data_IF_353639219094
#
_entry.id   IF_353639219094
#
_cell.length_a   1.000
_cell.length_b   1.000
_cell.length_c   1.000
_cell.angle_alpha   90.00
_cell.angle_beta   90.00
_cell.angle_gamma   90.00
#
_symmetry.space_group_name_H-M   'P 1'
#
loop_
_entity.id
_entity.type
_entity.pdbx_description
1 polymer ?
#
# COMPACT_ATOMS: atom_id res chain seq x y z
N UNK A 1 -29.47 -20.59 -3.45
CA UNK A 1 -28.86 -20.34 -3.61
C UNK A 1 -29.17 -18.44 -3.89
N UNK A 2 -30.17 -18.04 -4.65
CA UNK A 2 -30.41 -16.70 -4.94
C UNK A 2 -30.91 -16.63 -3.37
N UNK A 3 -32.20 -16.94 -2.84
CA UNK A 3 -32.46 -16.37 -1.26
C UNK A 3 -31.62 -16.33 -0.28
N UNK A 4 -30.78 -17.34 -0.44
CA UNK A 4 -29.70 -16.97 0.60
C UNK A 4 -28.94 -15.63 0.93
N UNK A 5 -28.60 -15.62 -0.77
CA UNK A 5 -28.26 -14.30 -1.34
C UNK A 5 -28.48 -13.20 -0.35
N UNK A 6 -29.87 -12.84 -0.98
CA UNK A 6 -31.28 -12.03 -1.08
C UNK A 6 -31.15 -12.01 0.48
N UNK A 7 -31.32 -12.45 1.54
CA UNK A 7 -30.97 -12.62 2.63
C UNK A 7 -29.99 -11.98 3.48
N UNK A 8 -28.56 -12.41 2.54
CA UNK A 8 -27.32 -11.80 3.27
C UNK A 8 -27.21 -10.17 2.88
N UNK A 9 -27.75 -9.84 1.69
CA UNK A 9 -27.75 -8.22 1.35
C UNK A 9 -28.50 -8.05 2.33
N UNK A 10 -29.43 -8.52 3.08
CA UNK A 10 -30.53 -7.60 3.60
C UNK A 10 -30.42 -7.49 5.15
N UNK A 11 -29.22 -8.34 5.40
CA UNK A 11 -28.48 -7.81 6.70
C UNK A 11 -27.65 -6.23 6.98
N UNK A 12 -27.84 -5.97 8.19
CA UNK A 12 -28.21 -4.28 9.16
C UNK A 12 -26.62 -3.99 8.82
N UNK A 13 -25.69 -5.11 8.73
CA UNK A 13 -24.08 -4.84 8.50
C UNK A 13 -23.60 -4.82 6.31
N UNK A 14 -24.42 -5.42 6.02
CA UNK A 14 -24.11 -5.42 4.46
C UNK A 14 -24.97 -4.08 3.98
N UNK A 15 -25.96 -3.66 4.24
CA UNK A 15 -26.33 -2.14 3.84
C UNK A 15 -25.65 -1.38 4.30
N UNK A 16 -25.01 -1.08 5.50
CA UNK A 16 -24.14 -0.14 6.19
C UNK A 16 -22.77 0.05 5.22
N UNK A 17 -22.00 -1.26 5.28
CA UNK A 17 -20.73 -1.45 4.76
C UNK A 17 -20.69 -1.48 3.63
N UNK A 18 -22.01 -1.99 2.57
CA UNK A 18 -21.25 -2.52 1.23
C UNK A 18 -21.60 -4.35 1.07
N UNK A 19 -22.00 -4.98 0.03
CA UNK A 19 -21.81 -5.97 -0.65
C UNK A 19 -20.52 -6.80 -0.65
N UNK A 20 -19.57 -5.86 -1.15
CA UNK A 20 -18.33 -6.04 -1.58
C UNK A 20 -17.63 -6.04 -0.80
N UNK A 21 -17.29 -5.54 0.29
CA UNK A 21 -16.73 -5.12 1.44
C UNK A 21 -16.86 -6.51 2.47
N UNK A 22 -18.37 -6.37 3.11
CA UNK A 22 -18.31 -7.68 3.64
C UNK A 22 -17.86 -8.89 2.80
N UNK A 23 -17.67 -8.97 1.22
CA UNK A 23 -17.15 -10.18 0.96
C UNK A 23 -15.80 -10.30 1.34
N UNK A 24 -14.87 -9.34 1.18
CA UNK A 24 -13.59 -9.20 1.53
C UNK A 24 -13.49 -9.80 2.86
N UNK A 25 -14.24 -8.97 3.93
CA UNK A 25 -13.83 -9.25 5.52
C UNK A 25 -14.16 -11.03 5.72
N UNK A 26 -14.94 -11.21 5.12
CA UNK A 26 -15.48 -13.18 4.98
C UNK A 26 -14.18 -13.89 4.48
N UNK A 27 -13.59 -13.33 3.51
CA UNK A 27 -12.39 -13.39 2.77
C UNK A 27 -11.27 -13.71 4.01
N UNK A 28 -10.72 -12.37 4.31
CA UNK A 28 -10.11 -12.13 5.66
C UNK A 28 -10.08 -13.68 6.96
N UNK A 29 -11.35 -13.69 7.09
CA UNK A 29 -11.66 -14.36 8.15
C UNK A 29 -11.43 -15.92 7.89
N UNK A 30 -11.86 -16.66 6.18
CA UNK A 30 -11.62 -17.67 5.60
C UNK A 30 -9.75 -18.42 5.74
N UNK A 31 -9.40 -17.23 4.99
CA UNK A 31 -7.94 -16.78 4.66
C UNK A 31 -7.40 -16.79 6.11
N UNK A 32 -7.47 -16.50 7.40
CA UNK A 32 -7.15 -17.03 8.60
C UNK A 32 -7.26 -18.56 9.59
N UNK A 33 -8.19 -18.93 9.06
CA UNK A 33 -8.77 -20.34 9.71
C UNK A 33 -7.94 -21.25 8.55
N UNK A 34 -7.84 -20.99 6.85
CA UNK A 34 -6.97 -22.25 6.53
C UNK A 34 -5.90 -21.79 7.22
N UNK A 35 -5.13 -20.52 6.69
CA UNK A 35 -3.52 -20.58 7.15
C UNK A 35 -3.43 -21.69 8.81
N UNK A 36 -4.53 -21.22 9.77
CA UNK A 36 -4.34 -22.17 11.20
C UNK A 36 -4.49 -23.28 10.89
N UNK A 37 -5.23 -23.73 10.31
CA UNK A 37 -5.12 -25.20 10.21
C UNK A 37 -4.48 -25.64 9.02
N UNK A 38 -3.82 -25.07 8.51
CA UNK A 38 -2.73 -25.40 7.24
C UNK A 38 -1.60 -25.57 7.78
N UNK A 39 -1.09 -23.99 8.97
CA UNK A 39 0.19 -24.70 9.75
C UNK A 39 0.44 -25.41 11.12
N UNK A 40 -0.75 -26.14 11.42
CA UNK A 40 -1.02 -26.75 12.29
C UNK A 40 -0.66 -28.21 11.76
N UNK A 41 -1.01 -28.42 11.02
CA UNK A 41 -0.42 -29.67 10.21
C UNK A 41 0.74 -29.79 9.46
N UNK A 42 1.19 -28.79 8.73
CA UNK A 42 2.22 -28.61 8.22
C UNK A 42 3.58 -28.66 9.07
N UNK A 43 3.06 -27.67 9.84
CA UNK A 43 4.71 -27.28 10.76
C UNK A 43 4.85 -27.76 11.90
N UNK A 44 4.27 -29.07 12.52
CA UNK A 44 4.11 -29.28 14.17
C UNK A 44 3.73 -28.86 15.40
N UNK A 45 2.50 -27.63 15.42
CA UNK A 45 2.40 -27.28 16.12
C UNK A 45 2.54 -25.40 16.19
N UNK A 46 3.38 -24.64 14.69
CA UNK A 46 3.77 -23.51 14.64
C UNK A 46 2.46 -23.04 14.19
N UNK A 47 1.41 -22.65 14.97
CA UNK A 47 0.24 -21.98 14.97
C UNK A 47 0.05 -20.34 14.06
N UNK A 48 -0.62 -20.47 12.56
CA UNK A 48 -0.92 -19.12 12.13
C UNK A 48 -1.38 -18.40 13.70
N UNK A 49 -2.58 -17.88 14.11
CA UNK A 49 -3.01 -17.63 15.05
C UNK A 49 -2.55 -17.47 16.44
N UNK A 50 -1.03 -16.63 16.34
CA UNK A 50 0.04 -16.42 17.26
C UNK A 50 -0.12 -14.56 17.37
N UNK A 51 0.03 -14.44 18.70
CA UNK A 51 0.33 -13.02 19.07
C UNK A 51 1.63 -12.33 17.99
N UNK A 52 2.55 -12.79 18.31
CA UNK A 52 3.17 -12.67 17.44
C UNK A 52 3.53 -12.22 15.68
N UNK A 53 2.68 -13.34 14.90
CA UNK A 53 2.20 -13.59 13.91
C UNK A 53 1.30 -12.92 13.18
N UNK A 54 0.21 -12.52 14.42
CA UNK A 54 -0.75 -11.25 14.14
C UNK A 54 -0.33 -10.30 14.12
N UNK A 55 0.97 -9.52 15.25
CA UNK A 55 1.21 -8.30 15.08
C UNK A 55 2.22 -8.09 13.79
N UNK A 56 2.95 -9.21 13.57
CA UNK A 56 3.76 -9.00 12.15
C UNK A 56 2.63 -8.65 10.67
N UNK A 57 1.48 -9.41 10.60
CA UNK A 57 0.54 -9.10 9.51
C UNK A 57 0.07 -7.76 9.97
N UNK A 58 -0.19 -7.33 10.53
CA UNK A 58 -0.27 -5.83 11.00
C UNK A 58 0.43 -4.82 10.53
N UNK A 59 2.03 -5.19 10.98
CA UNK A 59 3.07 -4.01 10.64
C UNK A 59 3.57 -4.42 9.44
N UNK A 60 2.99 -5.74 8.87
CA UNK A 60 3.02 -5.56 7.21
C UNK A 60 1.81 -4.47 6.62
N UNK A 61 0.94 -5.15 6.79
CA UNK A 61 -0.33 -4.31 6.49
C UNK A 61 -0.26 -3.02 6.30
N UNK A 62 -0.01 -2.45 7.26
CA UNK A 62 0.01 -0.79 7.48
C UNK A 62 1.12 -0.04 6.18
N UNK A 63 2.40 -0.44 5.95
CA UNK A 63 2.96 -0.12 5.05
C UNK A 63 2.50 -0.30 3.78
N UNK A 64 2.46 -1.64 3.13
CA UNK A 64 1.47 -2.04 2.27
C UNK A 64 0.07 -0.92 2.09
N UNK A 65 -0.55 -1.14 3.08
CA UNK A 65 -1.64 0.10 3.09
C UNK A 65 -1.50 1.50 2.95
N UNK A 66 -0.59 1.89 3.28
CA UNK A 66 -0.09 3.46 2.79
C UNK A 66 0.50 3.25 1.45
N UNK A 67 1.58 2.31 0.84
CA UNK A 67 1.84 2.25 -0.76
C UNK A 67 0.12 2.28 -1.76
N UNK A 68 -0.22 0.96 -1.00
CA UNK A 68 -1.95 0.87 -1.85
C UNK A 68 -2.52 2.16 -1.96
N UNK A 69 -3.02 2.73 -1.12
CA UNK A 69 -3.74 3.83 -0.82
C UNK A 69 -3.00 5.19 -1.84
N UNK A 70 -1.92 5.45 -2.11
CA UNK A 70 -0.91 6.11 -3.33
C UNK A 70 -1.77 5.57 -4.41
N UNK A 71 -1.08 4.06 -4.41
CA UNK A 71 -2.09 3.55 -6.21
C UNK A 71 -3.01 3.73 -6.65
N UNK A 72 -4.10 3.57 -5.45
CA UNK A 72 -5.26 3.65 -5.58
C UNK A 72 -5.61 5.49 -5.94
N UNK A 73 -5.44 6.59 -5.89
CA UNK A 73 -5.70 7.58 -6.72
C UNK A 73 -5.16 7.53 -7.99
N UNK A 74 -3.80 6.94 -8.20
CA UNK A 74 -3.41 6.95 -9.77
C UNK A 74 -3.98 6.15 -10.66
N UNK A 75 -4.54 4.81 -10.18
CA UNK A 75 -5.50 4.12 -10.96
C UNK A 75 -6.66 4.37 -10.99
N UNK A 76 -7.54 5.23 -10.41
CA UNK A 76 -8.69 6.29 -10.00
C UNK A 76 -8.32 6.84 -11.63
N UNK A 77 -7.29 7.68 -11.80
CA UNK A 77 -7.27 8.23 -13.49
C UNK A 77 -7.04 7.17 -14.22
N UNK A 78 -6.65 6.08 -14.38
CA UNK A 78 -6.63 4.89 -15.33
C UNK A 78 -4.70 4.92 -15.52
N UNK A 79 -4.35 5.52 -15.05
CA UNK A 79 -2.49 4.90 -15.09
C UNK A 79 -2.23 3.76 -14.14
N UNK A 80 -1.25 3.41 -14.11
CA UNK A 80 -0.67 2.33 -13.17
C UNK A 80 0.71 2.86 -12.84
N UNK A 81 0.82 2.92 -11.55
CA UNK A 81 2.76 3.53 -10.96
C UNK A 81 3.00 2.18 -10.20
N UNK A 82 4.55 1.87 -10.75
CA UNK A 82 5.30 0.86 -10.33
C UNK A 82 6.89 1.26 -9.73
N UNK A 83 6.27 2.43 -9.76
CA UNK A 83 7.50 3.29 -8.47
C UNK A 83 7.76 3.40 -7.25
N UNK A 84 6.71 2.93 -6.78
CA UNK A 84 5.84 3.03 -5.35
C UNK A 84 6.81 2.45 -4.37
N UNK A 85 7.33 1.20 -4.34
CA UNK A 85 7.98 0.39 -3.55
C UNK A 85 9.46 0.90 -3.57
N UNK A 86 9.94 1.07 -5.19
CA UNK A 86 11.50 1.44 -4.93
C UNK A 86 11.70 3.11 -4.55
N UNK A 87 10.77 3.75 -4.60
CA UNK A 87 10.58 5.37 -4.12
C UNK A 87 10.41 5.26 -2.40
N UNK A 88 10.02 4.40 -1.98
CA UNK A 88 10.00 3.97 -0.97
C UNK A 88 11.46 3.44 -0.01
N UNK A 89 11.92 2.97 -1.05
CA UNK A 89 12.89 2.39 -0.48
C UNK A 89 14.32 3.65 -0.87
N UNK A 90 13.81 3.99 -1.97
CA UNK A 90 14.76 5.35 -2.45
C UNK A 90 14.64 6.47 -1.00
N UNK A 91 13.56 6.71 -0.92
CA UNK A 91 13.21 7.81 0.55
C UNK A 91 13.72 7.15 1.87
N UNK A 92 13.71 5.79 2.35
CA UNK A 92 14.33 5.50 3.37
C UNK A 92 15.67 5.65 3.29
N UNK A 93 16.66 5.07 2.04
CA UNK A 93 18.08 5.02 1.89
C UNK A 93 18.56 6.32 2.19
N UNK A 94 18.03 7.23 1.20
CA UNK A 94 18.26 8.59 1.72
C UNK A 94 18.49 9.48 2.84
N UNK A 95 16.74 9.17 3.34
CA UNK A 95 16.70 9.88 4.70
C UNK A 95 17.55 9.65 5.84
N UNK A 96 17.97 7.98 6.00
CA UNK A 96 18.50 7.38 7.21
C UNK A 96 20.27 7.54 6.75
N UNK A 97 20.52 7.82 5.63
CA UNK A 97 21.86 7.88 5.41
C UNK A 97 22.12 9.47 5.93
N UNK A 98 21.27 10.40 5.43
CA UNK A 98 21.51 11.64 6.29
C UNK A 98 21.69 11.55 8.06
N UNK A 99 20.41 10.83 8.40
CA UNK A 99 20.92 10.86 9.75
C UNK A 99 21.96 10.72 9.97
N UNK A 100 22.22 9.12 9.51
CA UNK A 100 23.80 8.54 10.11
C UNK A 100 24.99 9.27 9.78
N UNK A 101 25.35 10.17 8.64
CA UNK A 101 26.60 10.21 8.17
C UNK A 101 26.46 11.97 7.77
N UNK A 102 25.53 12.00 8.08
CA UNK A 102 25.61 14.13 8.32
C UNK A 102 24.99 14.72 9.63
N UNK A 103 24.36 13.52 10.59
CA UNK A 103 24.09 14.18 11.90
C UNK A 103 22.62 15.07 11.61
N UNK A 104 21.77 14.08 10.76
CA UNK A 104 20.27 15.21 10.88
C UNK A 104 19.76 14.87 11.70
N UNK A 105 18.86 16.03 12.30
CA UNK A 105 17.80 15.41 13.90
C UNK A 105 16.64 14.06 13.04
N UNK A 106 16.30 13.22 13.44
CA UNK A 106 15.51 12.77 13.47
C UNK A 106 14.15 12.96 12.50
N UNK A 107 13.73 13.90 12.83
CA UNK A 107 12.21 14.08 12.69
C UNK A 107 12.67 14.90 11.39
N UNK A 108 13.77 15.94 10.44
CA UNK A 108 14.22 15.82 9.78
C UNK A 108 14.56 14.95 8.39
N UNK A 109 14.89 13.72 9.29
CA UNK A 109 14.82 12.85 8.22
C UNK A 109 13.22 11.98 8.21
N UNK A 110 12.44 11.74 8.94
CA UNK A 110 11.47 11.44 8.79
C UNK A 110 10.40 12.20 7.82
N UNK A 111 10.75 13.79 7.76
CA UNK A 111 10.20 14.82 7.22
C UNK A 111 10.62 14.53 5.47
N UNK A 112 11.80 14.61 5.41
CA UNK A 112 12.24 13.98 4.14
C UNK A 112 11.72 12.60 3.74
N UNK A 113 11.47 12.15 4.22
CA UNK A 113 10.94 10.80 3.59
C UNK A 113 9.66 10.82 2.93
N UNK A 114 8.21 11.80 2.98
CA UNK A 114 7.40 12.13 2.01
C UNK A 114 8.08 12.87 1.16
N UNK A 115 8.95 13.77 1.53
CA UNK A 115 9.40 14.83 0.37
C UNK A 115 10.02 14.20 -0.80
N UNK A 116 10.41 13.51 -0.64
CA UNK A 116 11.60 12.62 -1.62
C UNK A 116 10.62 12.09 -2.18
N UNK A 117 9.19 11.16 -1.68
CA UNK A 117 8.66 10.69 -2.13
C UNK A 117 7.36 11.43 -3.48
N UNK A 118 7.44 12.76 -2.88
CA UNK A 118 6.68 13.55 -3.61
C UNK A 118 7.44 14.57 -4.65
N UNK A 119 8.48 14.05 -4.96
CA UNK A 119 9.21 14.82 -6.01
C UNK A 119 9.08 13.70 -6.85
N UNK A 120 9.33 12.39 -6.64
CA UNK A 120 9.00 11.59 -7.48
C UNK A 120 7.86 11.45 -8.33
N UNK A 121 6.87 11.32 -7.29
CA UNK A 121 5.73 11.69 -7.84
C UNK A 121 5.01 12.69 -8.67
N UNK A 122 6.09 14.18 -8.05
CA UNK A 122 6.09 14.97 -9.15
C UNK A 122 6.70 14.91 -10.43
N UNK A 123 7.69 14.08 -10.53
CA UNK A 123 8.13 14.54 -11.70
C UNK A 123 7.77 12.98 -12.56
N UNK A 124 6.97 12.26 -11.61
CA UNK A 124 6.19 11.20 -13.13
C UNK A 124 4.81 11.49 -12.99
N UNK A 125 4.16 12.25 -12.19
CA UNK A 125 3.26 13.26 -12.84
C UNK A 125 3.31 13.97 -13.67
N UNK A 126 4.22 15.07 -13.93
CA UNK A 126 4.58 15.88 -15.13
C UNK A 126 4.79 15.23 -16.24
N UNK A 127 5.26 13.97 -16.51
CA UNK A 127 5.68 13.16 -17.42
C UNK A 127 4.74 12.80 -18.41
N UNK A 128 3.60 12.06 -17.35
CA UNK A 128 2.63 11.28 -17.91
C UNK A 128 1.44 12.41 -18.17
N UNK A 129 1.08 13.38 -17.26
CA UNK A 129 -0.16 14.33 -17.27
C UNK A 129 0.56 15.78 -18.45
N UNK A 130 1.44 16.49 -18.59
CA UNK A 130 1.97 17.32 -19.38
C UNK A 130 2.89 16.84 -20.46
N UNK A 131 3.32 16.06 -20.47
CA UNK A 131 3.90 15.36 -21.58
C UNK A 131 3.44 13.75 -22.67
N UNK A 132 2.43 13.72 -22.00
CA UNK A 132 1.29 12.26 -22.26
C UNK A 132 1.94 11.18 -22.57
N UNK A 133 3.12 10.63 -21.47
CA UNK A 133 4.15 9.56 -21.73
C UNK A 133 3.10 8.69 -21.36
N UNK A 134 2.82 7.38 -21.58
CA UNK A 134 2.35 5.97 -20.87
C UNK A 134 2.73 6.27 -19.37
N UNK A 135 2.08 6.06 -18.92
CA UNK A 135 2.21 5.65 -17.35
C UNK A 135 2.82 4.69 -16.77
N UNK A 136 2.52 3.62 -17.76
CA UNK A 136 3.39 2.19 -17.46
C UNK A 136 5.19 2.31 -17.97
N UNK A 137 5.35 3.21 -19.05
CA UNK A 137 7.15 3.47 -19.40
C UNK A 137 7.34 4.21 -18.55
N UNK A 138 6.69 4.94 -17.76
CA UNK A 138 7.17 6.41 -16.90
C UNK A 138 7.18 5.96 -15.79
N UNK A 139 6.17 5.32 -15.30
CA UNK A 139 6.69 4.30 -13.98
C UNK A 139 7.79 3.25 -13.86
N UNK A 140 8.05 2.16 -14.98
CA UNK A 140 9.29 1.23 -14.83
C UNK A 140 10.43 2.39 -15.26
N UNK A 141 10.43 3.41 -15.83
CA UNK A 141 12.31 4.47 -15.66
C UNK A 141 12.32 5.29 -14.75
N UNK A 142 10.84 5.64 -13.37
CA UNK A 142 11.31 6.30 -12.37
C UNK A 142 11.44 5.11 -11.34
N UNK A 143 11.03 4.17 -11.59
CA UNK A 143 11.40 2.68 -10.50
C UNK A 143 13.03 2.48 -10.44
N UNK A 144 13.29 2.83 -11.50
CA UNK A 144 14.87 2.30 -12.22
C UNK A 144 15.90 3.85 -11.84
N UNK A 145 14.92 4.42 -11.77
CA UNK A 145 16.01 6.04 -11.28
C UNK A 145 15.99 5.92 -9.60
N UNK A 146 15.18 5.80 -9.21
CA UNK A 146 14.93 5.69 -7.64
C UNK A 146 15.83 4.52 -7.19
N UNK A 147 15.54 3.23 -7.65
CA UNK A 147 16.63 2.25 -7.12
C UNK A 147 18.19 2.96 -7.54
N UNK A 148 18.64 3.33 -8.66
CA UNK A 148 19.71 4.32 -9.12
C UNK A 148 20.26 5.24 -8.20
N UNK A 149 19.19 6.36 -7.68
CA UNK A 149 19.74 7.67 -6.97
C UNK A 149 19.57 7.09 -5.89
N UNK A 150 19.30 6.57 -4.81
CA UNK A 150 19.07 5.61 -3.55
C UNK A 150 20.46 4.97 -3.43
N UNK A 151 21.00 4.23 -4.34
CA UNK A 151 22.24 3.23 -4.34
C UNK A 151 23.41 4.14 -4.62
N UNK A 152 23.33 5.29 -5.37
CA UNK A 152 24.26 6.30 -5.87
C UNK A 152 24.47 6.82 -4.30
N UNK A 153 23.51 7.34 -4.13
CA UNK A 153 23.82 8.40 -2.54
C UNK A 153 24.35 7.72 -1.52
N UNK A 154 24.25 6.19 -1.30
CA UNK A 154 24.25 5.57 -0.03
C UNK A 154 25.68 4.81 -0.49
N UNK A 155 26.23 5.20 -2.23
CA UNK A 155 27.44 4.51 -1.70
C UNK A 155 27.14 2.88 -2.32
N UNK A 156 26.56 2.79 -2.53
CA UNK A 156 25.46 1.33 -2.19
C UNK A 156 25.44 0.39 -0.96
N UNK A 157 25.59 1.36 0.06
CA UNK A 157 25.97 0.40 1.44
C UNK A 157 24.21 0.27 2.05
N UNK A 158 23.65 -0.45 2.72
CA UNK A 158 23.02 -0.85 3.56
C UNK A 158 22.60 0.36 4.43
N UNK A 159 21.32 0.61 4.73
CA UNK A 159 21.03 1.59 5.46
C UNK A 159 20.18 1.22 6.97
N UNK A 160 21.25 0.95 7.86
CA UNK A 160 20.76 0.81 9.49
C UNK A 160 20.16 2.32 9.80
N UNK A 161 18.23 1.87 10.25
CA UNK A 161 17.71 2.97 10.70
C UNK A 161 18.16 2.72 12.81
N UNK A 162 18.34 3.96 13.44
CA UNK A 162 18.37 3.11 15.32
C UNK A 162 17.07 2.60 15.34
N UNK A 163 17.98 1.68 16.67
CA UNK A 163 16.74 1.17 16.85
C UNK A 163 16.19 2.07 18.45
N UNK A 164 15.23 0.96 19.15
CA UNK A 164 14.71 1.81 20.18
C UNK A 164 15.75 2.58 21.43
N UNK A 165 16.51 1.91 21.57
CA UNK A 165 17.39 1.87 22.67
C UNK A 165 18.52 3.24 22.08
N UNK A 166 18.33 3.70 20.83
CA UNK A 166 19.58 4.21 20.19
C UNK A 166 19.19 5.57 19.92
N UNK A 167 19.65 6.66 20.12
CA UNK A 167 19.59 8.08 19.79
C UNK A 167 18.86 8.31 18.58
N UNK A 168 17.53 9.30 18.83
CA UNK A 168 16.52 9.05 17.57
C UNK A 168 15.89 7.59 17.98
N UNK A 169 15.47 6.68 17.72
CA UNK A 169 14.97 5.45 18.34
C UNK A 169 13.03 5.94 18.33
N UNK A 170 13.03 6.89 18.97
CA UNK A 170 11.66 7.11 19.56
C UNK A 170 10.55 7.09 18.37
N UNK A 171 10.84 7.48 17.04
CA UNK A 171 10.56 7.38 15.94
C UNK A 171 9.47 5.59 15.56
N UNK A 172 9.77 4.87 16.45
CA UNK A 172 9.70 3.77 15.93
C UNK A 172 8.47 3.49 16.90
N UNK A 173 8.07 4.50 17.41
CA UNK A 173 6.72 4.60 18.69
C UNK A 173 6.01 4.61 17.38
N UNK A 174 5.75 5.14 16.04
CA UNK A 174 5.32 5.84 15.00
C UNK A 174 4.72 4.07 14.72
N UNK A 175 4.59 3.22 14.26
CA UNK A 175 5.33 1.60 14.25
C UNK A 175 4.24 1.36 15.10
N UNK A 176 4.76 1.21 15.96
CA UNK A 176 4.27 0.52 17.40
C UNK A 176 5.04 0.92 18.99
N UNK A 177 4.08 1.21 19.77
CA UNK A 177 4.26 1.77 20.90
C UNK A 177 4.04 0.39 21.82
N UNK A 178 4.89 0.29 22.79
CA UNK A 178 5.45 -0.35 23.84
C UNK A 178 4.86 0.59 25.13
N UNK A 179 3.71 -0.13 25.81
CA UNK A 179 3.17 0.47 27.10
C UNK A 179 2.92 -0.58 28.02
N UNK A 180 3.89 -0.33 29.25
CA UNK A 180 3.90 -1.57 30.19
C UNK A 180 2.31 -1.16 30.95
N UNK A 181 1.53 -2.43 30.70
CA UNK A 181 0.35 -2.41 31.61
C UNK A 181 0.17 -4.01 32.67
N UNK A 182 0.30 -3.46 33.93
CA UNK A 182 0.49 -4.52 34.64
C UNK A 182 1.81 -5.20 35.21
N UNK A 183 2.88 -4.65 34.76
CA UNK A 183 4.13 -5.53 34.60
C UNK A 183 3.95 -6.41 33.00
N UNK A 184 3.56 -6.02 32.35
CA UNK A 184 3.40 -6.91 30.70
C UNK A 184 3.44 -5.78 29.81
N UNK A 185 4.73 -5.70 29.17
CA UNK A 185 4.58 -4.89 27.68
C UNK A 185 3.46 -5.73 26.46
N UNK A 186 2.81 -4.55 26.19
CA UNK A 186 2.05 -4.50 25.27
C UNK A 186 1.93 -3.75 24.48
N UNK A 187 1.91 -4.38 22.52
CA UNK A 187 2.45 -3.55 21.56
C UNK A 187 1.03 -2.92 20.93
N UNK A 188 1.08 -1.76 21.04
CA UNK A 188 -0.03 -1.44 20.54
C UNK A 188 0.47 -0.76 19.12
N UNK A 189 -0.32 -1.26 17.93
CA UNK A 189 -0.21 -0.72 16.49
C UNK A 189 -0.43 0.05 16.11
N UNK A 190 0.19 1.46 16.76
CA UNK A 190 0.31 2.89 16.35
C UNK A 190 0.23 3.38 14.67
N UNK A 191 1.40 2.03 13.75
CA UNK A 191 1.05 2.87 12.52
C UNK A 191 -0.43 2.08 11.67
N UNK A 192 -1.53 1.29 12.32
CA UNK A 192 -2.62 0.93 12.31
C UNK A 192 -3.84 2.25 12.34
N UNK A 193 -3.42 3.03 13.45
CA UNK A 193 -4.04 4.14 14.26
C UNK A 193 -3.81 5.23 12.88
N UNK A 194 -2.57 5.36 12.74
CA UNK A 194 -2.26 6.76 11.72
C UNK A 194 -2.59 6.29 10.24
N UNK A 195 -2.78 4.82 9.80
CA UNK A 195 -3.05 4.13 8.74
C UNK A 195 -4.68 4.38 8.48
N UNK A 196 -5.55 4.36 9.45
CA UNK A 196 -7.05 4.73 9.75
C UNK A 196 -7.10 5.92 9.20
N UNK A 197 -6.61 7.11 9.92
CA UNK A 197 -6.18 8.42 9.77
C UNK A 197 -5.96 9.00 8.50
N UNK A 198 -5.00 8.44 7.84
CA UNK A 198 -4.72 8.59 6.49
C UNK A 198 -5.80 7.88 5.78
N UNK A 199 -6.42 7.20 5.65
CA UNK A 199 -7.36 6.59 4.61
C UNK A 199 -8.87 6.71 4.82
N UNK A 200 -9.43 7.67 5.85
CA UNK A 200 -10.18 8.49 6.14
C UNK A 200 -9.50 9.79 5.18
N UNK A 201 -8.63 10.33 5.56
CA UNK A 201 -8.11 11.80 5.02
C UNK A 201 -8.24 11.42 3.38
N UNK A 202 -7.73 10.36 2.98
CA UNK A 202 -7.76 9.88 1.36
C UNK A 202 -9.37 9.53 0.97
N UNK A 203 -10.34 8.88 1.35
CA UNK A 203 -11.56 8.52 1.67
C UNK A 203 -12.31 10.19 1.40
N UNK A 204 -12.19 11.07 2.28
CA UNK A 204 -12.36 12.42 1.95
C UNK A 204 -12.27 12.64 0.43
N UNK A 205 -10.77 12.62 0.47
CA UNK A 205 -9.76 13.80 -0.88
C UNK A 205 -10.75 13.44 -2.10
N UNK A 206 -11.27 11.22 -2.00
CA UNK A 206 -10.91 11.27 -3.27
C UNK A 206 -12.54 10.96 -3.61
N UNK A 207 -13.88 11.23 -2.27
CA UNK A 207 -15.21 10.88 -2.03
C UNK A 207 -16.04 12.39 -2.18
N UNK A 208 -15.51 13.22 -1.18
CA UNK A 208 -15.78 14.71 -0.96
C UNK A 208 -15.46 16.15 -1.67
N UNK A 209 -13.94 15.69 -2.10
CA UNK A 209 -13.49 16.83 -2.75
C UNK A 209 -13.59 17.02 -4.59
N UNK A 210 -13.39 17.99 -5.05
CA UNK A 210 -13.16 18.14 -6.43
C UNK A 210 -12.01 17.67 -7.42
N UNK A 211 -10.71 17.43 -6.66
CA UNK A 211 -9.57 17.13 -6.89
C UNK A 211 -10.01 15.56 -7.23
N UNK A 212 -10.94 14.49 -6.48
CA UNK A 212 -11.31 13.32 -6.30
C UNK A 212 -12.42 12.86 -7.54
N UNK A 213 -13.27 13.74 -7.70
CA UNK A 213 -14.33 13.41 -8.61
C UNK A 213 -13.90 13.81 -9.66
N UNK A 214 -12.61 14.68 -10.02
CA UNK A 214 -12.00 15.00 -11.65
C UNK A 214 -11.00 13.96 -11.51
N UNK A 215 -10.26 13.10 -10.70
CA UNK A 215 -9.59 11.87 -10.85
C UNK A 215 -10.51 10.44 -11.69
N UNK A 216 -11.77 10.42 -10.88
CA UNK A 216 -12.65 9.30 -11.31
C UNK A 216 -12.92 9.85 -12.76
N UNK A 217 -13.32 10.99 -12.94
CA UNK A 217 -14.19 11.09 -13.84
C UNK A 217 -13.16 10.93 -15.19
N UNK A 218 -11.92 11.40 -14.81
CA UNK A 218 -10.55 11.89 -15.46
C UNK A 218 -10.58 9.46 -16.17
N UNK A 219 -10.63 9.06 -15.15
CA UNK A 219 -10.24 7.65 -15.45
C UNK A 219 -11.60 6.88 -15.85
N UNK A 220 -12.72 7.44 -16.03
CA UNK A 220 -13.96 6.88 -16.62
C UNK A 220 -14.11 7.50 -18.17
N UNK A 221 -13.80 8.96 -18.51
CA UNK A 221 -13.71 9.42 -19.53
C UNK A 221 -12.72 10.88 -19.91
N UNK A 222 -11.35 10.23 -20.15
CA UNK A 222 -10.59 11.53 -20.01
C UNK A 222 -11.26 12.70 -21.32
N UNK A 223 -11.64 12.27 -22.70
CA UNK A 223 -12.14 12.86 -23.40
C UNK A 223 -13.62 14.19 -22.85
N UNK A 224 -14.16 13.55 -22.46
CA UNK A 224 -15.49 13.97 -21.72
C UNK A 224 -15.27 15.21 -20.67
N UNK A 225 -14.06 14.72 -19.89
CA UNK A 225 -13.67 15.88 -19.05
C UNK A 225 -13.25 17.20 -19.68
N UNK A 226 -12.63 16.91 -20.71
CA UNK A 226 -11.65 17.86 -21.17
C UNK A 226 -12.31 18.60 -22.20
N UNK A 227 -13.44 18.08 -22.53
CA UNK A 227 -14.47 18.88 -23.57
C UNK A 227 -15.14 20.03 -22.44
N UNK A 228 -15.48 18.82 -20.99
CA UNK A 228 -16.24 20.15 -20.37
C UNK A 228 -15.14 21.39 -19.66
N UNK A 229 -13.99 21.52 -20.10
CA UNK A 229 -13.21 22.49 -20.14
C UNK A 229 -12.67 22.57 -18.57
N UNK A 230 -12.22 21.18 -17.90
CA UNK A 230 -11.57 20.85 -16.72
C UNK A 230 -10.18 20.84 -17.22
N UNK A 231 -8.94 21.43 -16.50
CA UNK A 231 -7.63 20.86 -17.07
C UNK A 231 -7.26 19.53 -16.56
N UNK A 232 -7.84 18.89 -17.03
CA UNK A 232 -7.43 17.17 -16.59
C UNK A 232 -5.51 17.01 -16.30
N UNK A 233 -4.76 17.41 -16.74
CA UNK A 233 -3.18 17.36 -16.55
C UNK A 233 -3.05 17.78 -15.02
N UNK A 234 -3.63 18.70 -14.44
CA UNK A 234 -3.60 19.21 -13.15
C UNK A 234 -3.52 18.29 -12.11
N UNK A 235 -5.35 17.42 -12.39
CA UNK A 235 -5.77 16.23 -11.65
C UNK A 235 -5.16 15.01 -11.72
N UNK A 236 -4.62 14.67 -12.86
CA UNK A 236 -3.89 13.59 -13.18
C UNK A 236 -2.33 13.58 -12.54
N UNK A 237 -2.11 15.05 -12.88
CA UNK A 237 -0.44 14.91 -11.79
C UNK A 237 -0.53 15.10 -10.63
N UNK A 238 -2.05 15.51 -9.68
CA UNK A 238 -1.80 15.72 -8.14
C UNK A 238 -2.28 13.97 -7.86
N UNK A 239 -2.67 13.29 -8.88
CA UNK A 239 -2.84 11.89 -8.36
C UNK A 239 -1.56 11.31 -8.19
N UNK A 240 -0.38 11.64 -8.94
CA UNK A 240 0.46 11.22 -8.82
C UNK A 240 1.74 11.69 -7.55
N UNK A 241 1.60 13.12 -7.23
CA UNK A 241 2.13 13.68 -6.42
C UNK A 241 1.66 12.81 -5.22
N UNK A 242 0.36 12.92 -4.82
CA UNK A 242 -0.44 12.03 -3.64
C UNK A 242 0.31 10.58 -3.63
N UNK A 243 0.55 10.19 -4.64
CA UNK A 243 1.22 8.41 -4.23
C UNK A 243 2.70 8.83 -4.27
N UNK A 244 2.96 9.15 -4.70
CA UNK A 244 4.84 9.51 -4.33
C UNK A 244 4.81 10.10 -2.60
N UNK A 245 3.93 11.02 -2.06
CA UNK A 245 3.97 11.70 -1.20
C UNK A 245 3.61 10.29 0.28
N UNK A 246 2.54 9.37 -0.08
CA UNK A 246 2.13 8.11 0.48
C UNK A 246 3.29 7.19 0.33
N UNK A 247 3.87 7.06 -0.90
CA UNK A 247 4.87 6.10 -0.89
C UNK A 247 6.03 6.59 -0.04
N UNK A 248 6.76 7.82 0.26
CA UNK A 248 7.24 8.27 1.04
C UNK A 248 7.15 7.96 2.64
N UNK A 249 5.74 8.30 2.88
CA UNK A 249 5.21 8.13 4.10
C UNK A 249 5.10 6.47 4.57
N UNK A 250 5.17 5.79 3.44
CA UNK A 250 5.18 4.73 3.75
C UNK A 250 6.61 3.59 4.54
N UNK A 251 7.71 4.48 4.00
CA UNK A 251 8.98 4.59 4.29
C UNK A 251 9.04 4.15 5.38
N UNK A 252 8.85 5.59 6.11
CA UNK A 252 8.42 5.98 8.00
C UNK A 252 8.10 4.64 8.49
N UNK A 253 7.05 4.01 7.52
CA UNK A 253 6.57 2.51 8.61
C UNK A 253 7.34 1.19 8.20
N UNK A 254 7.73 1.78 7.03
CA UNK A 254 8.29 0.18 7.02
C UNK A 254 9.98 0.44 7.56
N UNK A 255 10.84 1.61 7.94
CA UNK A 255 11.76 1.42 8.86
C UNK A 255 11.46 1.86 10.13
N UNK A 256 10.14 1.67 10.36
CA UNK A 256 9.87 0.91 11.80
C UNK A 256 9.64 0.51 12.42
N UNK A 257 9.44 -0.90 11.56
CA UNK A 257 9.47 -2.29 11.68
C UNK A 257 10.69 -3.15 11.65
N UNK A 258 11.51 -2.43 10.05
CA UNK A 258 12.73 -3.19 9.78
C UNK A 258 13.79 -2.56 9.63
N UNK A 259 15.16 -2.80 10.69
CA UNK A 259 16.08 -2.07 10.92
C UNK A 259 16.90 -1.50 9.65
N UNK A 260 17.03 -2.52 8.61
CA UNK A 260 17.70 -2.00 7.33
C UNK A 260 17.21 -2.09 6.32
N UNK A 261 17.60 -1.27 5.32
CA UNK A 261 16.62 -1.03 4.26
C UNK A 261 18.05 -1.12 2.92
N UNK A 262 18.03 -1.96 2.02
CA UNK A 262 19.04 -2.58 1.24
C UNK A 262 18.82 -1.68 -0.05
N UNK A 263 19.80 -1.47 -0.81
CA UNK A 263 19.80 -0.56 -2.35
C UNK A 263 18.81 -1.75 -3.02
N UNK A 264 18.36 -1.00 -3.85
CA UNK A 264 17.84 -2.13 -5.35
C UNK A 264 17.13 -2.59 -5.22
N UNK A 265 16.46 -2.83 -3.92
CA UNK A 265 15.37 -3.34 -3.33
C UNK A 265 13.61 -2.80 -3.48
N UNK A 266 12.80 -3.37 -3.60
CA UNK A 266 11.41 -2.83 -3.14
C UNK A 266 10.42 -3.02 -4.31
N UNK A 267 10.93 -3.89 -5.50
CA UNK A 267 10.49 -4.33 -6.59
C UNK A 267 8.31 -4.55 -5.99
N UNK A 268 9.10 -5.82 -5.44
CA UNK A 268 8.01 -6.74 -4.86
C UNK A 268 6.65 -6.00 -4.24
N UNK A 269 6.80 -5.11 -3.62
CA UNK A 269 5.92 -4.07 -3.18
C UNK A 269 5.04 -3.26 -3.85
N UNK A 270 5.18 -3.16 -4.77
CA UNK A 270 4.57 -2.56 -5.70
C UNK A 270 3.49 -3.04 -6.25
N UNK A 271 3.58 -4.60 -6.71
CA UNK A 271 2.93 -5.19 -6.74
C UNK A 271 1.83 -5.82 -5.97
N UNK A 272 1.97 -6.23 -4.77
CA UNK A 272 1.50 -6.09 -3.50
C UNK A 272 0.28 -4.91 -3.45
N UNK A 273 0.73 -3.29 -3.85
CA UNK A 273 0.17 -2.53 -3.47
C UNK A 273 -1.25 -2.28 -4.39
N UNK A 274 -0.14 -2.53 -5.90
CA UNK A 274 -1.42 -2.68 -7.04
C UNK A 274 -2.66 -4.06 -6.77
N UNK A 275 -2.01 -5.15 -6.21
CA UNK A 275 -3.06 -6.20 -6.10
C UNK A 275 -4.29 -6.08 -5.04
N UNK A 276 -3.70 -5.22 -3.94
CA UNK A 276 -4.58 -5.16 -2.50
C UNK A 276 -5.60 -3.94 -2.92
N UNK A 277 -5.28 -3.09 -4.28
CA UNK A 277 -6.19 -1.73 -4.22
C UNK A 277 -7.22 -2.73 -5.29
N UNK A 278 -7.08 -3.41 -6.32
CA UNK A 278 -7.80 -4.42 -7.24
C UNK A 278 -8.31 -5.38 -6.30
N UNK A 279 -8.10 -6.09 -5.28
CA UNK A 279 -9.29 -6.75 -4.83
C UNK A 279 -9.37 -6.27 -4.31
N UNK A 280 -9.49 -4.85 -3.59
CA UNK A 280 -10.08 -3.82 -2.99
C UNK A 280 -11.21 -3.17 -3.29
N UNK A 281 -11.33 -3.50 -4.72
CA UNK A 281 -12.74 -2.78 -5.90
C UNK A 281 -11.96 -1.77 -6.55
N UNK A 282 -11.20 -1.51 -6.93
CA UNK A 282 -10.61 -0.62 -7.27
C UNK A 282 -9.99 -1.16 -8.74
N UNK A 283 -10.46 -0.47 -9.80
CA UNK A 283 -10.82 -0.99 -11.26
C UNK A 283 -9.35 -0.08 -12.27
N UNK A 284 -7.82 -1.50 -12.67
CA UNK A 284 -7.10 -0.92 -13.29
C UNK A 284 -7.43 -0.41 -14.76
N UNK A 285 -9.09 -0.41 -15.50
CA UNK A 285 -9.18 0.45 -16.49
C UNK A 285 -9.83 1.77 -15.62
N UNK A 286 -9.30 2.21 -14.67
CA UNK A 286 -9.90 3.94 -13.88
C UNK A 286 -11.61 3.80 -13.72
N UNK A 287 -11.92 5.16 -13.37
CA UNK A 287 -13.37 5.85 -12.66
C UNK A 287 -13.72 4.98 -11.98
N UNK A 288 -13.28 4.05 -10.98
CA UNK A 288 -13.92 3.14 -10.08
C UNK A 288 -12.68 3.01 -9.21
N UNK A 289 -12.69 3.52 -7.62
CA UNK A 289 -11.61 3.36 -6.64
C UNK A 289 -12.60 2.93 -5.21
N UNK A 290 -11.81 2.81 -4.94
CA UNK A 290 -12.65 2.49 -3.35
C UNK A 290 -11.49 2.38 -2.15
N UNK A 291 -11.12 3.16 -1.46
CA UNK A 291 -10.38 3.68 0.17
C UNK A 291 -10.42 2.46 0.54
N UNK A 292 -11.43 2.32 1.30
CA UNK A 292 -11.87 1.01 2.44
C UNK A 292 -11.58 -0.66 1.67
N UNK A 293 -11.90 -0.56 0.38
CA UNK A 293 -11.39 -1.66 -0.15
C UNK A 293 -9.92 -1.43 0.15
N UNK A 294 -9.21 -0.87 -0.75
CA UNK A 294 -7.69 -1.30 -0.70
C UNK A 294 -7.06 -1.11 0.69
N UNK A 295 -7.46 -0.68 1.46
CA UNK A 295 -7.53 -1.14 2.98
C UNK A 295 -7.00 -2.38 3.69
N UNK A 296 -8.97 -2.98 3.07
CA UNK A 296 -9.04 -4.30 3.37
C UNK A 296 -8.25 -5.10 2.42
N UNK A 297 -7.77 -4.96 1.36
CA UNK A 297 -7.06 -5.48 0.69
C UNK A 297 -5.90 -5.52 1.05
N UNK A 298 -5.09 -4.95 1.61
CA UNK A 298 -3.63 -4.46 2.06
C UNK A 298 -3.56 -5.59 2.75
N UNK A 299 -4.59 -5.46 3.93
CA UNK A 299 -4.66 -6.80 4.67
C UNK A 299 -4.57 -7.99 4.21
N UNK A 300 -5.05 -8.36 3.26
CA UNK A 300 -5.40 -9.88 2.81
C UNK A 300 -4.10 -9.84 2.43
N UNK A 301 -3.60 -9.64 1.73
CA UNK A 301 -2.13 -9.25 1.48
C UNK A 301 -0.95 -9.36 2.76
N UNK A 302 -1.25 -9.16 3.20
CA UNK A 302 -0.18 -8.77 4.77
C UNK A 302 -0.46 -10.63 5.48
N UNK A 303 -2.03 -10.45 5.69
CA UNK A 303 -2.11 -12.22 6.32
C UNK A 303 -2.11 -13.13 5.51
N UNK A 304 -2.16 -12.94 4.15
CA UNK A 304 -1.48 -14.53 2.73
C UNK A 304 0.17 -14.18 3.51
N UNK A 305 1.18 -13.15 3.44
CA UNK A 305 2.27 -13.43 3.61
C UNK A 305 2.45 -14.32 4.79
N UNK A 306 2.26 -13.47 6.01
CA UNK A 306 2.11 -14.22 7.16
C UNK A 306 1.86 -15.45 7.28
N UNK A 307 0.66 -16.12 6.82
CA UNK A 307 0.25 -17.13 6.70
C UNK A 307 1.32 -18.41 6.12
N UNK A 308 1.98 -17.71 4.80
CA UNK A 308 2.42 -18.73 3.77
C UNK A 308 4.43 -18.81 4.80
N UNK A 309 4.19 -18.22 5.20
CA UNK A 309 5.56 -18.37 6.47
C UNK A 309 4.95 -19.19 7.56
N UNK A 310 4.11 -18.82 8.19
CA UNK A 310 3.57 -19.73 9.09
C UNK A 310 3.73 -21.20 8.41
N UNK A 311 3.40 -21.83 7.73
CA UNK A 311 3.36 -22.95 7.17
C UNK A 311 4.96 -23.67 6.94
N UNK A 312 5.65 -22.76 6.69
CA UNK A 312 7.30 -23.27 6.79
C UNK A 312 8.23 -23.12 5.48
N UNK A 313 6.78 -22.25 4.43
CA UNK A 313 7.10 -22.24 2.70
C UNK A 313 8.42 -21.16 2.72
N UNK A 314 9.13 -21.28 1.90
CA UNK A 314 9.88 -20.24 1.28
C UNK A 314 9.24 -19.02 0.78
N UNK A 315 9.87 -17.77 1.04
CA UNK A 315 9.46 -16.35 0.22
C UNK A 315 9.43 -16.88 -1.21
N UNK A 316 9.74 -17.56 -1.98
CA UNK A 316 9.01 -17.58 -3.23
C UNK A 316 8.14 -18.29 -3.73
N UNK A 317 7.63 -19.32 -2.72
CA UNK A 317 6.20 -19.32 -3.06
C UNK A 317 5.37 -17.97 -2.53
N UNK A 318 5.71 -17.21 -2.07
CA UNK A 318 4.52 -15.80 -1.70
C UNK A 318 4.87 -15.36 -2.68
N UNK A 319 5.62 -14.69 -3.57
CA UNK A 319 5.89 -14.42 -4.89
C UNK A 319 4.98 -14.82 -5.71
N UNK A 320 4.82 -16.28 -6.10
CA UNK A 320 4.11 -17.11 -7.01
C UNK A 320 3.06 -16.42 -6.40
N UNK A 321 2.26 -16.65 -5.24
CA UNK A 321 0.96 -16.71 -5.01
C UNK A 321 0.41 -15.42 -4.85
N UNK A 322 1.26 -14.63 -4.52
CA UNK A 322 0.54 -12.98 -5.15
C UNK A 322 0.27 -12.70 -6.29
N UNK A 323 1.86 -12.88 -7.48
CA UNK A 323 1.39 -13.10 -8.46
C UNK A 323 -0.12 -13.80 -9.03
N UNK A 324 -0.27 -14.53 -8.60
CA UNK A 324 -1.23 -15.70 -9.24
C UNK A 324 -2.61 -15.12 -8.93
N UNK A 325 -2.64 -14.20 -7.89
CA UNK A 325 -4.00 -13.55 -7.09
C UNK A 325 -3.94 -12.09 -7.69
N UNK A 326 -2.90 -11.25 -8.13
CA UNK A 326 -2.94 -10.14 -8.74
C UNK A 326 -3.84 -10.65 -10.36
N UNK A 327 -3.44 -11.45 -10.87
CA UNK A 327 -4.03 -11.69 -12.22
C UNK A 327 -5.34 -12.60 -11.85
N UNK A 328 -5.91 -13.31 -10.86
CA UNK A 328 -7.36 -13.80 -10.79
C UNK A 328 -8.12 -12.34 -10.40
N UNK A 329 -7.30 -11.34 -9.55
CA UNK A 329 -8.06 -10.33 -9.87
C UNK A 329 -8.38 -8.95 -10.86
N UNK A 330 -7.59 -9.31 -11.84
CA UNK A 330 -7.68 -8.58 -13.20
C UNK A 330 -8.48 -9.03 -13.71
N UNK A 331 -8.61 -10.58 -13.88
CA UNK A 331 -9.33 -11.44 -14.43
C UNK A 331 -10.73 -10.91 -13.96
N UNK A 332 -10.98 -11.09 -12.94
CA UNK A 332 -12.68 -10.69 -12.10
C UNK A 332 -12.80 -9.12 -12.46
N UNK A 333 -11.61 -8.51 -12.17
CA UNK A 333 -12.33 -6.69 -13.10
C UNK A 333 -12.71 -6.79 -14.41
N UNK A 334 -11.99 -7.56 -15.36
CA UNK A 334 -12.33 -7.20 -17.48
C UNK A 334 -13.69 -8.51 -16.78
N UNK A 335 -13.85 -9.27 -16.04
CA UNK A 335 -14.65 -10.07 -16.57
C UNK A 335 -16.38 -9.06 -16.44
N UNK A 336 -16.10 -8.90 -14.98
CA UNK A 336 -17.47 -7.80 -13.95
C UNK A 336 -17.58 -6.74 -15.24
N UNK A 337 -16.88 -6.10 -15.53
CA UNK A 337 -16.81 -4.82 -16.58
C UNK A 337 -17.63 -4.95 -17.64
N UNK A 338 -17.26 -6.40 -18.54
CA UNK A 338 -18.32 -6.78 -19.81
C UNK A 338 -19.40 -7.46 -18.97
N UNK A 339 -19.57 -7.66 -17.98
CA UNK A 339 -20.96 -8.09 -18.24
C UNK A 339 -21.96 -6.60 -17.66
N UNK A 340 -21.11 -5.91 -17.59
CA UNK A 340 -22.18 -4.22 -17.29
C UNK A 340 -22.09 -3.48 -18.61
N UNK A 341 -21.32 -3.69 -19.68
CA UNK A 341 -21.64 -3.34 -20.70
C UNK A 341 -22.60 -4.02 -22.04
#
# INVERSE_FOLDING_TARGET
MKAALERFKSLKLVKIMGFNRVVLIGVIIILCLIFQVLSAVLNHGNVFLTYARFTSAINYGYFIGFLALGVTFVIATGGIDFSVGPVMFCAALISGYCFNNYGFPMWVSLIMCPLIGMIFGTVGGFFVSYLHLPSFITSLALMQIAKGVGSIFTKTQNVSWPNRSDPGGWYRNLSNMEVNIGGQSVNIPMGLIILVIVAIICAIVLNKTKAGRYMICLGANREAVRLSGVDTRRWEMLAYVICGTLAGLAAIFYVGCYTTVQPVKGDTFNNEAIAACVMGGTSMAGGLASILGTVIGSFIIAIMQEGILSMGFNIAFQYSLTALILLAAVIADVTSRRRRN
#
